data_IF_613654262793
#
_entry.id   IF_613654262793
#
_cell.length_a   1.000
_cell.length_b   1.000
_cell.length_c   1.000
_cell.angle_alpha   90.00
_cell.angle_beta   90.00
_cell.angle_gamma   90.00
#
_symmetry.space_group_name_H-M   'P 1'
#
loop_
_entity.id
_entity.type
_entity.pdbx_description
1 polymer ?
#
# COMPACT_ATOMS: atom_id res chain seq x y z
N UNK A 1 -12.80 -4.64 -6.49
CA UNK A 1 -12.09 -5.27 -6.04
C UNK A 1 -12.04 -6.07 -4.90
N UNK A 2 -12.53 -6.05 -4.06
CA UNK A 2 -12.14 -6.72 -2.97
C UNK A 2 -13.68 -8.09 -2.52
N UNK A 3 -14.65 -7.15 -2.89
CA UNK A 3 -15.76 -8.05 -2.62
C UNK A 3 -16.25 -9.23 -3.34
N UNK A 4 -16.38 -10.29 -2.39
CA UNK A 4 -16.54 -11.63 -2.73
C UNK A 4 -15.25 -12.49 -3.01
N UNK A 5 -14.08 -11.81 -2.89
CA UNK A 5 -12.53 -12.19 -2.80
C UNK A 5 -12.12 -13.45 -1.10
N UNK A 6 -11.42 -14.26 -1.24
CA UNK A 6 -10.79 -14.99 -0.80
C UNK A 6 -9.53 -14.57 -0.04
N UNK A 7 -9.40 -14.56 1.06
CA UNK A 7 -8.15 -13.70 1.31
C UNK A 7 -7.57 -14.75 2.44
N UNK A 8 -6.38 -15.18 2.57
CA UNK A 8 -5.79 -15.94 3.68
C UNK A 8 -4.67 -14.69 4.27
N UNK A 9 -4.93 -14.71 6.15
CA UNK A 9 -4.17 -13.26 6.73
C UNK A 9 -3.76 -14.24 7.46
N UNK A 10 -1.95 -14.64 7.12
CA UNK A 10 -0.82 -15.07 8.13
C UNK A 10 -0.56 -14.55 9.77
N UNK A 11 -0.71 -14.70 10.43
CA UNK A 11 -0.53 -14.38 11.46
C UNK A 11 0.69 -14.95 12.40
N UNK A 12 1.94 -14.07 12.42
CA UNK A 12 3.01 -14.70 13.17
C UNK A 12 3.04 -14.05 14.90
N UNK A 13 4.41 -14.60 15.45
CA UNK A 13 4.81 -14.19 16.42
C UNK A 13 5.68 -12.63 16.64
N UNK A 14 4.92 -12.02 17.06
CA UNK A 14 5.03 -10.51 17.02
C UNK A 14 4.46 -9.91 17.79
N UNK A 15 4.73 -8.53 18.85
CA UNK A 15 3.92 -7.67 19.28
C UNK A 15 2.84 -7.26 18.28
N UNK A 16 3.55 -7.12 17.06
CA UNK A 16 2.30 -6.39 16.22
C UNK A 16 1.05 -6.82 16.01
N UNK A 17 1.21 -8.45 16.01
CA UNK A 17 -0.16 -9.39 15.86
C UNK A 17 -1.32 -8.83 16.53
N UNK A 18 -1.20 -7.79 17.52
CA UNK A 18 -2.73 -6.85 17.32
C UNK A 18 -3.35 -6.14 16.46
N UNK A 19 -2.16 -5.67 15.48
CA UNK A 19 -3.01 -4.85 14.28
C UNK A 19 -3.17 -5.52 13.24
N UNK A 20 -2.82 -7.07 13.30
CA UNK A 20 -3.52 -7.60 12.22
C UNK A 20 -5.23 -7.80 12.38
N UNK A 21 -5.94 -7.80 13.53
CA UNK A 21 -7.26 -7.85 13.98
C UNK A 21 -7.94 -6.31 13.31
N UNK A 22 -7.20 -5.45 13.36
CA UNK A 22 -7.63 -4.55 12.19
C UNK A 22 -7.54 -4.70 10.86
N UNK A 23 -6.92 -5.55 10.37
CA UNK A 23 -6.32 -5.91 9.02
C UNK A 23 -7.65 -6.51 8.31
N UNK A 24 -7.88 -7.89 9.55
CA UNK A 24 -8.89 -8.42 9.23
C UNK A 24 -10.15 -7.98 9.38
N UNK A 25 -10.76 -6.91 10.09
CA UNK A 25 -11.61 -6.08 10.22
C UNK A 25 -12.30 -5.50 8.79
N UNK A 26 -11.00 -4.48 8.40
CA UNK A 26 -11.02 -4.03 7.35
C UNK A 26 -11.10 -4.86 6.27
N UNK A 27 -10.60 -6.10 5.84
CA UNK A 27 -11.42 -6.73 4.58
C UNK A 27 -12.29 -7.13 5.28
N UNK A 28 -12.81 -7.58 6.01
CA UNK A 28 -14.53 -8.07 5.98
C UNK A 28 -15.35 -6.57 5.68
N UNK A 29 -15.27 -5.51 6.27
CA UNK A 29 -15.92 -4.50 5.89
C UNK A 29 -15.92 -4.44 4.67
N UNK A 30 -14.74 -4.42 3.90
CA UNK A 30 -14.79 -4.16 2.37
C UNK A 30 -15.53 -5.78 1.49
N UNK A 31 -16.11 -6.43 2.11
CA UNK A 31 -16.91 -7.96 1.24
C UNK A 31 -16.07 -8.98 1.28
N UNK A 32 -14.79 -8.86 1.64
CA UNK A 32 -13.82 -10.76 1.92
C UNK A 32 -14.31 -11.98 2.39
N UNK A 33 -14.06 -12.44 2.30
CA UNK A 33 -13.83 -13.78 2.72
C UNK A 33 -12.54 -14.02 3.18
N UNK A 34 -12.68 -13.86 4.70
CA UNK A 34 -10.89 -13.80 5.23
C UNK A 34 -11.08 -15.42 6.04
N UNK A 35 -9.87 -15.98 6.14
CA UNK A 35 -9.65 -17.40 6.37
C UNK A 35 -7.88 -16.45 7.29
N UNK A 36 -8.00 -16.93 8.62
CA UNK A 36 -7.10 -16.54 9.45
C UNK A 36 -5.88 -18.17 10.13
N UNK A 37 -4.96 -17.58 9.56
CA UNK A 37 -3.63 -19.10 9.81
C UNK A 37 -2.80 -18.23 10.81
N UNK A 38 -2.71 -18.90 11.96
CA UNK A 38 -1.62 -18.55 13.01
C UNK A 38 -0.48 -19.48 12.93
N UNK A 39 0.50 -18.88 13.39
CA UNK A 39 1.27 -20.11 14.26
C UNK A 39 1.09 -19.75 15.68
N UNK A 40 1.63 -21.24 16.42
CA UNK A 40 1.09 -21.88 17.52
C UNK A 40 1.59 -20.63 18.34
N UNK A 41 3.07 -19.87 18.24
CA UNK A 41 3.80 -18.42 18.91
C UNK A 41 2.57 -17.35 18.94
N UNK A 42 1.96 -17.24 17.94
CA UNK A 42 1.27 -16.03 17.58
C UNK A 42 0.14 -15.55 18.46
N UNK A 43 -0.43 -17.02 19.24
CA UNK A 43 -1.52 -16.97 20.31
C UNK A 43 -0.96 -16.74 21.41
N UNK A 44 0.23 -16.53 21.73
CA UNK A 44 0.83 -15.90 23.00
C UNK A 44 0.55 -14.29 22.79
N UNK A 45 0.23 -13.72 21.90
CA UNK A 45 0.31 -12.20 21.53
C UNK A 45 -1.24 -11.75 21.25
N UNK A 46 -2.14 -12.89 20.70
CA UNK A 46 -3.51 -12.52 20.49
C UNK A 46 -4.12 -13.92 20.08
N UNK A 47 -5.21 -13.18 21.02
CA UNK A 47 -6.34 -14.63 21.78
C UNK A 47 -6.95 -15.26 19.51
N UNK A 48 -6.82 -16.50 19.07
CA UNK A 48 -7.42 -17.18 17.99
C UNK A 48 -9.05 -16.29 17.80
N UNK A 49 -9.66 -16.52 19.22
CA UNK A 49 -11.18 -16.15 18.87
C UNK A 49 -11.22 -14.67 18.44
N UNK A 50 -10.68 -13.67 18.99
CA UNK A 50 -10.31 -12.30 18.22
C UNK A 50 -10.82 -12.29 16.88
N UNK A 51 -10.04 -13.17 16.19
CA UNK A 51 -9.81 -13.25 14.68
C UNK A 51 -11.64 -14.23 14.50
N UNK A 52 -11.56 -15.60 14.52
CA UNK A 52 -13.36 -15.84 14.70
C UNK A 52 -14.48 -15.06 14.89
N UNK A 53 -14.27 -14.42 15.95
CA UNK A 53 -15.57 -13.53 16.20
C UNK A 53 -15.71 -12.06 14.84
N UNK A 54 -14.36 -11.45 14.36
CA UNK A 54 -14.33 -10.70 13.25
C UNK A 54 -14.70 -11.43 11.94
N UNK A 55 -13.96 -12.62 11.92
CA UNK A 55 -14.18 -13.28 10.16
C UNK A 55 -15.51 -14.09 10.01
N UNK A 56 -16.27 -14.64 11.45
CA UNK A 56 -16.97 -15.68 11.61
C UNK A 56 -16.60 -17.16 10.61
N UNK A 57 -14.99 -17.58 10.51
CA UNK A 57 -14.59 -18.66 10.57
C UNK A 57 -13.35 -19.13 11.66
N UNK A 58 -13.34 -20.45 11.29
CA UNK A 58 -12.44 -21.06 12.67
C UNK A 58 -11.10 -20.24 12.47
N UNK A 59 -10.45 -19.86 12.98
CA UNK A 59 -8.90 -19.42 13.14
C UNK A 59 -8.09 -21.24 13.45
N UNK A 60 -7.16 -21.13 11.84
CA UNK A 60 -6.66 -22.12 12.25
C UNK A 60 -5.26 -22.35 12.57
N UNK A 61 -4.86 -23.12 13.38
CA UNK A 61 -3.32 -22.94 14.02
C UNK A 61 -2.65 -24.39 14.22
N UNK A 62 -3.32 -25.61 13.68
CA UNK A 62 -2.91 -26.80 14.02
C UNK A 62 -3.11 -27.57 12.47
N UNK A 63 -1.83 -28.01 11.42
CA UNK A 63 -2.43 -28.53 10.51
C UNK A 63 -3.37 -29.59 10.64
N UNK A 64 -3.11 -30.51 12.06
CA UNK A 64 -3.69 -31.83 11.95
C UNK A 64 -5.07 -31.80 13.00
N UNK A 65 -5.56 -30.47 13.49
CA UNK A 65 -6.95 -30.72 13.91
C UNK A 65 -7.82 -30.77 12.95
N UNK A 66 -8.39 -32.38 13.95
CA UNK A 66 -9.41 -33.10 13.29
C UNK A 66 -10.70 -32.62 13.71
N UNK A 67 -11.00 -31.00 13.81
CA UNK A 67 -12.18 -30.51 13.90
C UNK A 67 -12.67 -29.72 12.79
N UNK A 68 -11.38 -29.46 11.77
CA UNK A 68 -12.02 -28.84 10.66
C UNK A 68 -12.38 -29.87 9.29
N UNK A 69 -13.34 -29.57 8.87
CA UNK A 69 -14.03 -30.43 7.88
C UNK A 69 -13.66 -30.92 6.72
N UNK A 70 -11.94 -30.22 6.46
CA UNK A 70 -11.36 -30.70 4.99
C UNK A 70 -10.37 -32.04 5.11
N UNK A 71 -10.29 -32.82 4.42
CA UNK A 71 -9.66 -33.93 4.58
C UNK A 71 -7.91 -33.12 4.37
N UNK A 72 -7.70 -32.28 3.66
CA UNK A 72 -6.62 -30.98 3.58
C UNK A 72 -6.25 -29.67 3.49
N UNK A 73 -6.96 -29.61 5.02
CA UNK A 73 -7.26 -28.12 4.69
C UNK A 73 -5.91 -26.87 4.09
N UNK A 74 -4.92 -27.17 4.44
CA UNK A 74 -4.07 -26.43 3.88
C UNK A 74 -4.46 -26.39 2.31
N UNK A 75 -4.76 -27.56 1.39
CA UNK A 75 -4.80 -27.43 0.05
C UNK A 75 -5.81 -26.78 -0.13
N UNK A 76 -7.06 -26.92 0.68
CA UNK A 76 -8.26 -26.52 0.08
C UNK A 76 -8.22 -24.86 -0.10
N UNK A 77 -7.52 -24.39 1.41
CA UNK A 77 -7.09 -22.76 1.28
C UNK A 77 -6.38 -22.10 0.56
N UNK A 78 -5.35 -23.21 0.15
CA UNK A 78 -4.71 -22.47 -1.21
C UNK A 78 -4.71 -22.24 -2.12
N UNK A 79 -5.77 -23.47 -2.74
CA UNK A 79 -6.63 -23.29 -4.25
C UNK A 79 -7.80 -22.57 -4.27
N UNK A 80 -8.11 -22.23 -3.04
CA UNK A 80 -9.65 -21.50 -2.89
C UNK A 80 -9.33 -19.69 -2.91
N UNK A 81 -7.86 -19.42 -2.04
CA UNK A 81 -7.42 -18.27 -2.20
C UNK A 81 -6.96 -17.54 -3.48
N UNK A 82 -7.58 -16.40 -3.42
CA UNK A 82 -7.53 -15.13 -4.22
C UNK A 82 -5.92 -14.19 -4.01
N UNK A 83 -5.36 -14.23 -2.82
CA UNK A 83 -4.13 -13.94 -2.04
C UNK A 83 -4.07 -14.08 -1.20
N UNK A 84 -2.64 -14.29 -0.20
CA UNK A 84 -2.24 -14.56 0.74
C UNK A 84 -1.62 -13.12 1.24
N UNK A 85 -1.80 -12.89 2.33
CA UNK A 85 -1.25 -11.57 3.49
C UNK A 85 -0.66 -12.14 4.75
N UNK A 86 0.92 -12.15 4.72
CA UNK A 86 1.13 -12.25 6.31
C UNK A 86 1.58 -11.66 7.10
N UNK A 87 1.12 -10.63 7.71
CA UNK A 87 1.35 -9.65 8.30
C UNK A 87 0.71 -9.67 9.80
N UNK A 88 1.61 -9.80 10.95
CA UNK A 88 3.05 -9.36 10.82
C UNK A 88 3.78 -10.33 10.65
N UNK A 89 4.90 -10.31 9.70
CA UNK A 89 5.64 -11.98 9.27
C UNK A 89 7.09 -11.64 10.27
N UNK A 90 7.13 -12.44 11.08
CA UNK A 90 8.58 -12.63 11.97
C UNK A 90 9.75 -13.07 11.16
N UNK A 91 10.69 -12.77 11.92
CA UNK A 91 11.88 -13.30 10.82
C UNK A 91 12.45 -14.52 11.10
N UNK A 92 11.59 -15.33 12.16
CA UNK A 92 11.83 -16.77 11.51
C UNK A 92 10.82 -17.38 10.64
N UNK A 93 9.34 -16.67 10.47
CA UNK A 93 8.67 -17.19 9.13
C UNK A 93 9.17 -17.12 7.85
N UNK A 94 9.48 -15.80 8.00
CA UNK A 94 10.33 -15.23 6.60
C UNK A 94 11.59 -16.33 6.02
N UNK A 95 12.40 -16.49 7.23
CA UNK A 95 13.41 -17.64 6.99
C UNK A 95 12.68 -18.77 6.65
N UNK A 96 11.79 -19.44 6.99
CA UNK A 96 11.44 -20.45 7.16
C UNK A 96 10.68 -20.42 5.34
N UNK A 97 9.74 -19.79 4.95
CA UNK A 97 9.58 -19.51 3.75
C UNK A 97 10.81 -19.38 2.28
N UNK A 98 11.36 -18.67 2.82
CA UNK A 98 12.47 -18.41 2.05
C UNK A 98 13.63 -19.78 1.60
N UNK A 99 13.72 -20.99 2.98
CA UNK A 99 14.04 -22.03 2.62
C UNK A 99 13.73 -23.13 2.34
N UNK A 100 11.77 -23.23 1.78
CA UNK A 100 11.34 -23.92 1.65
C UNK A 100 10.42 -25.04 2.64
N UNK A 101 11.18 -23.79 4.05
CA UNK A 101 10.62 -25.22 5.47
C UNK A 101 9.16 -24.79 5.96
N UNK A 102 8.46 -26.46 5.74
CA UNK A 102 6.78 -26.28 5.38
C UNK A 102 6.57 -27.27 7.04
N UNK A 103 6.93 -26.44 8.31
CA UNK A 103 6.57 -27.24 9.27
C UNK A 103 5.29 -26.83 10.04
N UNK A 104 4.86 -26.33 9.43
CA UNK A 104 3.18 -25.61 10.29
C UNK A 104 2.35 -25.36 9.34
N UNK A 105 0.84 -25.27 9.96
CA UNK A 105 -0.21 -24.66 8.95
C UNK A 105 0.09 -23.89 7.77
N UNK A 106 0.26 -22.36 8.40
CA UNK A 106 0.77 -21.57 7.49
C UNK A 106 1.76 -21.85 6.52
N UNK A 107 3.43 -21.83 7.03
CA UNK A 107 3.80 -22.54 6.21
C UNK A 107 3.86 -23.34 5.10
N UNK A 108 3.28 -24.13 5.45
CA UNK A 108 2.60 -25.56 4.54
C UNK A 108 1.20 -25.02 3.46
N UNK A 109 0.47 -23.84 3.62
CA UNK A 109 -0.46 -23.59 2.96
C UNK A 109 0.45 -22.17 2.24
N UNK A 110 1.44 -21.66 2.56
CA UNK A 110 2.22 -20.66 2.00
C UNK A 110 3.03 -21.82 0.58
N UNK A 111 3.72 -22.28 0.79
CA UNK A 111 4.23 -23.42 -0.06
C UNK A 111 3.38 -23.97 -1.51
N UNK A 112 1.89 -24.31 -0.95
CA UNK A 112 1.06 -24.83 -1.71
C UNK A 112 -0.11 -23.87 -2.67
N UNK A 113 0.40 -22.38 -2.11
CA UNK A 113 -0.52 -21.22 -2.76
C UNK A 113 0.25 -20.89 -4.05
N UNK A 114 -0.75 -20.53 -5.19
CA UNK A 114 -0.75 -20.25 -6.31
C UNK A 114 -1.16 -18.95 -6.55
N UNK A 115 -1.56 -17.90 -5.73
CA UNK A 115 -1.96 -16.75 -5.75
C UNK A 115 -0.68 -15.45 -5.29
N UNK A 116 -0.80 -14.36 -5.33
CA UNK A 116 0.31 -13.37 -4.59
C UNK A 116 0.04 -13.43 -2.87
N UNK A 117 1.32 -13.59 -2.87
CA UNK A 117 1.78 -14.00 -1.48
C UNK A 117 2.72 -12.42 -0.73
N UNK A 118 1.92 -11.88 -0.02
CA UNK A 118 2.51 -10.94 0.80
C UNK A 118 2.83 -10.97 1.89
N UNK A 119 3.98 -10.68 1.93
CA UNK A 119 5.11 -10.31 3.41
C UNK A 119 5.21 -8.80 3.79
N UNK A 120 4.56 -8.97 5.04
CA UNK A 120 5.02 -7.92 5.99
C UNK A 120 6.00 -7.68 7.05
N UNK A 121 6.80 -7.83 6.83
CA UNK A 121 8.12 -8.20 8.27
C UNK A 121 7.85 -7.12 9.30
N UNK A 122 7.86 -7.73 10.43
CA UNK A 122 7.44 -7.04 11.92
C UNK A 122 8.48 -7.29 12.84
N UNK A 123 9.60 -7.10 12.75
CA UNK A 123 10.87 -6.77 13.72
C UNK A 123 11.41 -5.81 14.38
N UNK A 124 12.33 -6.30 15.46
CA UNK A 124 13.19 -5.27 16.23
C UNK A 124 14.39 -4.80 14.47
N UNK A 125 14.57 -3.82 14.90
CA UNK A 125 15.58 -3.16 13.72
C UNK A 125 16.67 -4.00 13.52
N UNK A 126 17.85 -3.88 14.79
CA UNK A 126 18.80 -5.10 14.15
C UNK A 126 18.33 -6.40 13.84
N UNK A 127 17.22 -6.86 14.14
CA UNK A 127 16.70 -8.58 13.23
C UNK A 127 16.13 -7.84 11.65
N UNK A 128 15.46 -6.94 11.57
CA UNK A 128 15.32 -6.64 10.13
C UNK A 128 16.72 -6.54 9.46
N UNK A 129 17.61 -5.58 9.33
CA UNK A 129 18.79 -5.17 9.39
C UNK A 129 19.65 -5.92 9.24
N UNK A 130 19.93 -7.04 10.06
CA UNK A 130 19.92 -8.45 9.44
C UNK A 130 20.61 -9.08 7.88
N UNK A 131 22.08 -9.02 8.20
CA UNK A 131 22.09 -9.99 6.40
C UNK A 131 21.29 -11.33 6.15
N UNK A 132 21.08 -11.72 7.25
CA UNK A 132 20.22 -13.15 6.43
C UNK A 132 18.84 -13.07 6.23
N UNK A 133 18.27 -11.79 7.14
CA UNK A 133 16.76 -11.51 7.27
C UNK A 133 16.84 -10.69 5.99
N UNK A 134 17.96 -10.06 5.54
CA UNK A 134 18.04 -9.35 4.21
C UNK A 134 17.63 -10.11 2.83
N UNK A 135 18.75 -10.88 3.02
CA UNK A 135 18.91 -12.01 2.20
C UNK A 135 18.13 -12.58 1.32
N UNK A 136 17.10 -12.88 3.13
CA UNK A 136 15.87 -14.39 2.32
C UNK A 136 14.74 -12.86 2.04
N UNK A 137 14.30 -12.07 2.63
CA UNK A 137 13.79 -10.53 1.70
C UNK A 137 13.89 -11.02 0.38
N UNK A 138 14.96 -10.92 -0.18
CA UNK A 138 15.57 -10.74 -1.52
C UNK A 138 15.28 -12.04 -1.82
N UNK A 139 15.42 -12.64 -1.62
CA UNK A 139 15.24 -14.43 -2.11
C UNK A 139 14.08 -14.55 -2.47
N UNK A 140 12.87 -13.83 -1.61
CA UNK A 140 11.51 -14.04 -1.74
C UNK A 140 10.88 -13.35 -2.69
N UNK A 141 11.96 -12.03 -2.88
CA UNK A 141 11.32 -11.52 -4.17
C UNK A 141 11.76 -11.74 -5.18
N UNK A 142 12.51 -12.20 -5.50
CA UNK A 142 13.21 -13.02 -6.70
C UNK A 142 12.58 -14.11 -7.36
N UNK A 143 11.16 -14.85 -6.17
CA UNK A 143 10.95 -15.46 -6.00
C UNK A 143 9.21 -15.47 -6.70
N UNK A 144 9.19 -14.04 -6.77
CA UNK A 144 7.49 -13.68 -6.82
C UNK A 144 6.51 -13.11 -5.43
N UNK A 145 7.41 -13.43 -4.52
CA UNK A 145 6.72 -12.65 -3.34
C UNK A 145 6.65 -10.95 -3.30
N UNK A 146 5.91 -10.50 -2.65
CA UNK A 146 5.36 -8.89 -2.70
C UNK A 146 5.78 -8.52 -0.73
N UNK A 147 7.01 -8.43 -1.28
CA UNK A 147 7.11 -7.91 -0.09
C UNK A 147 6.77 -5.75 0.46
N UNK A 148 6.10 -5.84 1.41
CA UNK A 148 5.46 -4.50 1.67
C UNK A 148 6.64 -4.11 2.85
N UNK A 149 7.39 -3.10 2.38
CA UNK A 149 8.32 -2.68 3.43
C UNK A 149 8.16 -1.96 4.66
N UNK A 150 8.50 -2.16 5.94
CA UNK A 150 8.17 -2.41 7.37
C UNK A 150 8.26 -0.15 7.46
N UNK A 151 7.70 0.07 8.28
CA UNK A 151 7.78 1.51 8.41
C UNK A 151 8.33 1.92 9.57
N UNK A 152 9.05 3.19 9.34
CA UNK A 152 10.08 3.53 10.55
C UNK A 152 9.09 4.32 11.67
N UNK A 153 9.93 4.09 12.74
CA UNK A 153 9.14 4.95 13.96
C UNK A 153 9.62 3.87 15.29
N UNK A 154 8.81 4.90 16.59
CA UNK A 154 9.38 4.50 17.57
C UNK A 154 8.53 2.47 17.77
N UNK A 155 9.90 1.54 17.86
CA UNK A 155 9.65 0.49 18.34
C UNK A 155 8.91 -0.47 19.67
N UNK A 156 8.03 -1.07 20.06
CA UNK A 156 8.36 -1.47 21.27
C UNK A 156 9.33 -1.75 22.13
N UNK A 157 10.46 -1.69 21.67
CA UNK A 157 11.62 -2.15 22.35
C UNK A 157 11.52 -0.65 22.99
N UNK A 158 11.22 0.54 22.11
CA UNK A 158 11.97 2.16 22.63
C UNK A 158 12.44 2.37 21.88
N UNK A 159 13.31 1.59 21.57
CA UNK A 159 14.20 2.03 19.90
C UNK A 159 13.52 2.93 18.40
N UNK A 160 13.92 3.54 18.12
CA UNK A 160 13.45 4.06 16.66
C UNK A 160 14.19 3.62 15.72
N UNK A 161 13.57 2.95 14.88
CA UNK A 161 14.18 2.74 13.54
C UNK A 161 13.05 1.68 12.49
N UNK A 162 13.33 1.03 11.74
CA UNK A 162 12.98 0.06 10.68
C UNK A 162 12.06 -1.25 11.21
N UNK A 163 11.12 -1.39 10.57
CA UNK A 163 10.67 -2.66 11.44
C UNK A 163 9.62 -2.92 12.07
N UNK A 164 8.88 -1.70 11.92
CA UNK A 164 7.19 -1.39 12.85
C UNK A 164 7.10 -2.12 11.45
N UNK A 165 5.80 -2.65 12.18
CA UNK A 165 4.52 -3.11 10.82
C UNK A 165 3.59 -1.81 10.20
N UNK A 166 3.56 -1.81 8.90
CA UNK A 166 2.71 -0.35 8.45
C UNK A 166 1.35 -0.50 8.93
N UNK A 167 0.37 0.47 8.81
CA UNK A 167 -0.51 0.47 8.96
C UNK A 167 -1.58 0.07 8.06
N UNK A 168 -2.48 -0.57 8.28
CA UNK A 168 -3.71 -1.26 7.67
C UNK A 168 -3.86 -0.68 6.40
N UNK A 169 -4.37 0.09 6.08
CA UNK A 169 -4.36 1.09 4.84
C UNK A 169 -3.08 0.54 3.88
N UNK A 170 -2.05 1.05 3.73
CA UNK A 170 -1.22 0.49 3.37
C UNK A 170 -1.03 -1.07 2.94
N UNK A 171 -1.12 -2.00 3.97
CA UNK A 171 -1.82 -3.46 3.58
C UNK A 171 -2.60 -3.70 2.86
N UNK A 172 -4.05 -3.38 2.88
CA UNK A 172 -4.84 -3.07 1.78
C UNK A 172 -4.27 -2.31 0.59
N UNK A 173 -3.64 -1.88 0.08
CA UNK A 173 -3.14 -0.62 -1.10
C UNK A 173 -2.45 -1.67 -1.23
N UNK A 174 -1.46 -2.42 -1.22
CA UNK A 174 -0.53 -3.99 -1.86
C UNK A 174 -1.50 -5.31 -2.23
N UNK A 175 -2.65 -5.66 -1.33
CA UNK A 175 -3.54 -6.61 -1.46
C UNK A 175 -4.21 -5.82 -2.93
N UNK A 176 -4.83 -5.00 -3.18
CA UNK A 176 -5.56 -4.31 -4.32
C UNK A 176 -4.77 -4.08 -5.22
N UNK A 177 -3.48 -3.66 -5.25
CA UNK A 177 -3.07 -3.42 -6.18
C UNK A 177 -2.23 -5.27 -6.94
N UNK A 178 -1.90 -6.24 -5.85
CA UNK A 178 -2.15 -7.89 -6.08
C UNK A 178 -2.97 -8.24 -6.68
N UNK A 179 -4.72 -7.77 -6.50
CA UNK A 179 -5.60 -8.49 -7.13
C UNK A 179 -6.13 -7.62 -8.11
N UNK A 180 -5.26 -6.98 -8.85
CA UNK A 180 -5.85 -6.05 -9.76
C UNK A 180 -5.90 -7.48 -11.25
N UNK A 181 -6.62 -7.96 -11.81
CA UNK A 181 -6.76 -9.06 -12.58
C UNK A 181 -6.53 -8.76 -13.84
N UNK A 182 -6.07 -7.38 -14.17
CA UNK A 182 -6.12 -6.61 -15.51
C UNK A 182 -4.62 -6.15 -15.27
N UNK A 183 -3.69 -6.41 -16.26
CA UNK A 183 -1.90 -5.90 -16.31
C UNK A 183 -1.71 -5.74 -17.66
N UNK A 184 -2.87 -4.87 -18.15
CA UNK A 184 -2.85 -4.51 -19.64
C UNK A 184 -1.64 -3.94 -19.98
N UNK A 185 -1.52 -2.45 -18.91
CA UNK A 185 -0.83 -1.26 -18.58
C UNK A 185 0.65 -1.64 -18.43
N UNK A 186 1.08 -2.98 -17.96
CA UNK A 186 2.29 -3.33 -17.38
C UNK A 186 3.03 -3.13 -18.43
N UNK A 187 4.46 -2.57 -18.24
CA UNK A 187 5.93 -2.30 -18.78
C UNK A 187 5.55 -0.41 -19.42
N UNK A 188 4.04 -0.07 -19.45
CA UNK A 188 3.63 1.16 -19.82
C UNK A 188 4.40 2.37 -18.54
N UNK A 189 5.01 3.30 -19.27
CA UNK A 189 4.77 4.57 -18.52
C UNK A 189 3.69 5.52 -18.90
N UNK A 190 3.13 6.31 -17.55
CA UNK A 190 2.05 6.63 -17.63
C UNK A 190 1.92 8.17 -17.28
N UNK A 191 1.99 9.39 -17.89
CA UNK A 191 1.99 10.59 -16.88
C UNK A 191 0.47 11.25 -16.99
N UNK A 192 0.31 11.74 -16.18
CA UNK A 192 -1.33 12.03 -15.47
C UNK A 192 -0.93 13.20 -15.33
N UNK A 193 -1.53 14.11 -15.82
CA UNK A 193 -1.49 15.90 -14.60
C UNK A 193 -3.31 16.17 -14.03
N UNK A 194 -3.03 16.74 -12.86
CA UNK A 194 -4.23 16.61 -11.57
C UNK A 194 -4.29 18.02 -11.13
N UNK A 195 -5.53 18.11 -10.76
CA UNK A 195 -6.02 19.68 -9.37
C UNK A 195 -5.26 21.22 -10.41
N UNK A 196 -5.93 21.92 -10.11
CA UNK A 196 -5.97 23.42 -10.07
C UNK A 196 -4.54 23.89 -10.21
N UNK A 197 -3.89 24.48 -10.88
CA UNK A 197 -2.81 25.83 -11.15
C UNK A 197 -2.96 27.39 -10.12
N UNK A 198 -2.18 27.57 -9.27
CA UNK A 198 -2.69 28.91 -8.98
C UNK A 198 -1.28 29.80 -9.23
N UNK A 199 -1.75 31.09 -9.62
CA UNK A 199 -0.83 32.28 -10.32
C UNK A 199 -1.23 33.27 -9.38
N UNK A 200 -0.16 33.75 -8.95
CA UNK A 200 0.02 34.49 -7.71
C UNK A 200 -0.25 36.28 -8.29
N UNK A 201 -1.22 36.60 -8.02
CA UNK A 201 -1.62 38.15 -8.42
C UNK A 201 -0.28 39.25 -7.41
N UNK A 202 -0.55 38.86 -6.10
CA UNK A 202 1.10 39.58 -5.52
C UNK A 202 1.04 38.44 -4.00
N UNK A 203 1.75 38.92 -3.02
CA UNK A 203 2.24 37.73 -2.25
C UNK A 203 1.23 37.00 -1.44
N UNK A 204 -0.06 37.54 -1.32
CA UNK A 204 -1.11 37.09 -0.34
C UNK A 204 -2.15 36.24 -1.44
N UNK A 205 -2.59 37.19 -2.18
CA UNK A 205 -3.64 36.13 -3.45
C UNK A 205 -3.38 35.77 -4.36
N UNK A 206 -3.91 34.83 -5.28
CA UNK A 206 -4.01 34.14 -6.62
C UNK A 206 -4.88 33.59 -7.00
N UNK A 207 -4.88 33.71 -8.39
CA UNK A 207 -6.42 33.25 -9.30
C UNK A 207 -6.28 31.54 -9.23
N UNK A 208 -6.98 30.84 -9.32
CA UNK A 208 -6.92 29.55 -9.77
C UNK A 208 -8.34 29.42 -10.34
N UNK A 209 -8.59 28.00 -10.47
CA UNK A 209 -9.74 26.74 -10.72
C UNK A 209 -10.38 26.20 -9.81
N UNK A 210 -11.42 26.34 -9.52
CA UNK A 210 -12.45 25.14 -8.51
C UNK A 210 -12.31 23.72 -8.42
N UNK A 211 -11.04 23.33 -9.61
CA UNK A 211 -10.55 21.82 -9.30
C UNK A 211 -10.19 20.94 -8.32
N UNK A 212 -10.87 19.71 -8.07
CA UNK A 212 -10.66 19.11 -6.74
C UNK A 212 -9.52 18.12 -6.77
N UNK A 213 -9.15 17.87 -8.25
CA UNK A 213 -8.09 17.02 -8.31
C UNK A 213 -8.64 15.51 -9.11
N UNK A 214 -9.92 15.17 -8.17
CA UNK A 214 -10.59 13.79 -8.23
C UNK A 214 -10.09 12.92 -9.23
N UNK A 215 -10.70 13.46 -10.38
CA UNK A 215 -10.49 12.68 -11.67
C UNK A 215 -9.11 12.69 -12.34
N UNK A 216 -8.24 12.84 -11.69
CA UNK A 216 -6.64 12.36 -12.66
C UNK A 216 -6.33 11.79 -11.49
N UNK A 217 -6.20 11.62 -10.18
CA UNK A 217 -6.12 11.00 -8.96
C UNK A 217 -6.72 9.64 -9.53
N UNK A 218 -8.03 9.36 -9.40
CA UNK A 218 -8.60 8.47 -10.03
C UNK A 218 -7.99 7.75 -11.52
N UNK A 219 -8.04 8.77 -11.89
CA UNK A 219 -7.11 8.10 -13.52
C UNK A 219 -5.44 7.39 -13.33
N UNK A 220 -4.64 8.00 -12.14
CA UNK A 220 -3.42 7.70 -11.91
C UNK A 220 -3.49 6.64 -11.20
N UNK A 221 -4.62 6.42 -10.20
CA UNK A 221 -4.59 5.00 -9.38
C UNK A 221 -5.01 4.10 -10.38
N UNK A 222 -6.22 4.01 -11.94
CA UNK A 222 -6.56 3.29 -12.55
C UNK A 222 -5.53 2.78 -13.24
N UNK A 223 -4.53 3.55 -13.86
CA UNK A 223 -3.80 2.96 -14.64
C UNK A 223 -2.48 2.30 -13.73
N UNK A 224 -2.20 2.67 -12.54
CA UNK A 224 -1.33 1.88 -11.72
C UNK A 224 -1.84 0.56 -10.95
N UNK A 225 -3.03 0.38 -10.93
CA UNK A 225 -3.73 -0.93 -10.83
C UNK A 225 -3.60 -2.05 -11.71
N UNK A 226 -3.82 -1.05 -13.30
CA UNK A 226 -3.78 -2.02 -14.04
C UNK A 226 -1.93 -2.27 -14.61
N UNK A 227 -1.32 -2.09 -13.90
CA UNK A 227 0.58 -2.80 -13.67
C UNK A 227 1.36 -1.01 -14.62
N UNK A 228 0.95 0.04 -14.62
CA UNK A 228 1.42 1.03 -15.18
C UNK A 228 2.39 1.44 -14.28
N UNK A 229 3.60 2.03 -14.87
CA UNK A 229 4.74 2.62 -14.04
C UNK A 229 4.24 4.49 -14.16
N UNK A 230 3.32 4.97 -13.29
CA UNK A 230 2.52 6.23 -13.30
C UNK A 230 3.66 6.97 -12.89
N UNK A 231 3.40 8.58 -13.41
CA UNK A 231 3.74 9.78 -12.45
C UNK A 231 2.74 10.79 -12.78
N UNK A 232 2.16 11.31 -11.51
CA UNK A 232 1.42 12.16 -11.40
C UNK A 232 1.90 13.41 -10.88
N UNK A 233 1.47 14.75 -11.87
CA UNK A 233 1.97 15.70 -11.76
C UNK A 233 0.68 16.35 -11.74
N UNK A 234 0.70 17.23 -10.02
CA UNK A 234 -0.51 17.36 -9.28
C UNK A 234 -0.09 19.35 -8.69
N UNK A 235 -1.25 19.88 -8.68
CA UNK A 235 -1.43 21.14 -8.52
C UNK A 235 -1.56 20.55 -7.21
N UNK A 236 -2.53 22.04 -6.12
CA UNK A 236 -2.49 21.72 -4.71
C UNK A 236 -3.99 21.50 -4.47
N UNK A 237 -3.87 20.34 -4.26
CA UNK A 237 -5.04 19.36 -3.87
C UNK A 237 -5.45 18.94 -2.38
N UNK A 238 -6.78 18.70 -1.80
CA UNK A 238 -6.44 18.21 -0.65
C UNK A 238 -7.21 16.60 -0.62
N UNK A 239 -5.96 15.90 -1.15
CA UNK A 239 -6.17 14.36 -1.66
C UNK A 239 -5.25 13.79 -0.86
N UNK A 240 -5.00 12.32 -0.90
CA UNK A 240 -3.75 12.13 -0.20
C UNK A 240 -3.39 11.56 -1.38
N UNK A 241 -1.83 11.42 -1.80
CA UNK A 241 -1.32 10.96 -2.00
C UNK A 241 -1.47 9.34 -2.88
N UNK A 242 -1.42 9.58 -4.45
CA UNK A 242 -2.30 8.03 -5.11
C UNK A 242 -0.79 6.87 -4.39
N UNK A 243 -0.82 5.94 -3.79
CA UNK A 243 -0.11 4.63 -3.88
C UNK A 243 0.74 3.98 -4.58
N UNK A 244 2.40 4.57 -5.00
CA UNK A 244 2.83 3.20 -5.83
C UNK A 244 2.54 4.26 -7.09
N UNK A 245 2.94 5.43 -6.69
CA UNK A 245 2.45 6.52 -7.72
C UNK A 245 3.49 7.71 -7.95
N UNK A 246 4.55 8.15 -8.25
CA UNK A 246 5.49 8.80 -8.83
C UNK A 246 4.99 10.43 -8.26
N UNK A 247 4.67 10.81 -7.56
CA UNK A 247 4.47 12.79 -7.23
C UNK A 247 4.96 13.51 -7.53
N UNK A 248 4.39 14.45 -8.29
CA UNK A 248 5.26 15.68 -8.76
C UNK A 248 4.30 17.26 -8.27
N UNK A 249 4.52 17.42 -7.28
CA UNK A 249 3.72 18.59 -6.96
C UNK A 249 4.44 19.96 -7.48
N UNK A 250 3.58 20.83 -7.80
CA UNK A 250 3.51 22.14 -8.73
C UNK A 250 2.65 23.23 -8.37
N UNK A 251 2.71 24.13 -8.13
CA UNK A 251 1.87 25.45 -7.95
C UNK A 251 1.63 26.13 -8.92
N UNK A 252 2.30 26.73 -10.31
CA UNK A 252 1.91 27.07 -11.55
C UNK A 252 1.62 26.66 -12.78
N UNK A 253 1.14 27.39 -13.60
CA UNK A 253 1.23 26.55 -15.07
C UNK A 253 2.31 26.36 -15.65
N UNK A 254 3.04 27.52 -15.23
CA UNK A 254 4.74 27.20 -15.89
C UNK A 254 5.41 25.98 -15.00
N UNK A 255 5.26 25.84 -13.58
CA UNK A 255 5.99 24.73 -12.76
C UNK A 255 5.29 23.54 -13.63
N UNK A 256 3.85 23.59 -13.83
CA UNK A 256 3.54 22.40 -14.66
C UNK A 256 3.63 21.89 -16.00
N UNK A 257 4.31 22.77 -16.36
CA UNK A 257 4.59 22.51 -18.07
C UNK A 257 5.92 22.26 -18.10
N UNK A 258 6.92 22.64 -16.97
CA UNK A 258 8.39 22.41 -16.49
C UNK A 258 8.52 20.84 -16.56
N UNK A 259 7.86 20.79 -15.31
CA UNK A 259 7.10 19.05 -14.94
C UNK A 259 6.98 17.97 -15.67
N UNK A 260 6.59 18.60 -16.36
CA UNK A 260 5.05 17.64 -18.08
C UNK A 260 6.44 17.15 -19.13
N UNK A 261 7.16 18.26 -19.29
CA UNK A 261 8.33 18.42 -20.22
C UNK A 261 9.44 17.35 -19.77
N UNK A 262 9.31 17.64 -18.70
CA UNK A 262 11.07 17.09 -18.27
C UNK A 262 10.73 15.50 -18.31
N UNK A 263 9.29 15.27 -17.99
CA UNK A 263 8.80 13.36 -17.88
C UNK A 263 8.37 13.18 -19.55
N UNK A 264 8.09 13.87 -20.33
CA UNK A 264 8.07 13.43 -21.71
C UNK A 264 8.25 12.02 -22.12
N UNK A 265 9.57 12.73 -22.69
CA UNK A 265 10.71 12.26 -23.37
C UNK A 265 10.39 10.55 -22.42
N UNK A 266 10.16 10.40 -20.99
CA UNK A 266 10.31 9.29 -20.88
C UNK A 266 9.15 8.43 -20.51
N UNK A 267 7.97 8.76 -21.53
CA UNK A 267 6.40 8.55 -21.11
C UNK A 267 5.48 7.72 -22.51
N UNK A 268 5.07 6.63 -22.36
CA UNK A 268 4.38 6.10 -23.35
C UNK A 268 2.98 6.97 -23.66
N UNK A 269 2.38 7.18 -22.72
CA UNK A 269 0.93 7.63 -22.58
C UNK A 269 1.43 8.75 -21.71
N UNK A 270 0.90 10.25 -22.31
CA UNK A 270 0.26 11.26 -21.11
C UNK A 270 -1.30 11.21 -21.26
N UNK A 271 -1.88 11.55 -20.06
CA UNK A 271 -3.45 12.02 -19.64
C UNK A 271 -3.10 13.27 -19.15
N UNK A 272 -3.97 14.41 -19.45
CA UNK A 272 -4.13 15.86 -19.40
C UNK A 272 -5.60 15.65 -18.54
N UNK A 273 -5.67 16.06 -17.33
CA UNK A 273 -7.03 16.02 -16.17
C UNK A 273 -6.47 17.95 -15.39
N UNK A 274 -5.50 18.11 -15.28
CA UNK A 274 -5.37 19.22 -14.56
C UNK A 274 -6.09 20.49 -15.04
N UNK A 275 -6.40 21.32 -14.56
CA UNK A 275 -7.14 22.96 -14.68
C UNK A 275 -6.40 23.38 -14.56
N UNK A 276 -5.16 23.94 -15.44
CA UNK A 276 -4.56 25.09 -15.68
C UNK A 276 -5.05 26.05 -15.88
N UNK A 277 -4.32 27.31 -15.11
CA UNK A 277 -5.09 28.90 -15.00
C UNK A 277 -4.64 29.15 -16.58
N UNK A 278 -5.68 30.07 -17.44
CA UNK A 278 -5.09 30.34 -18.68
C UNK A 278 -4.60 32.00 -18.61
N UNK A 279 -5.13 32.71 -17.47
CA UNK A 279 -4.12 33.90 -17.27
C UNK A 279 -3.10 33.53 -15.90
N UNK A 280 -2.23 34.50 -15.81
CA UNK A 280 -0.99 35.18 -15.13
C UNK A 280 -0.81 36.41 -15.01
N UNK A 281 -0.79 36.60 -13.96
CA UNK A 281 -0.45 38.12 -13.89
C UNK A 281 1.19 38.29 -14.23
N UNK A 282 1.73 39.47 -15.06
CA UNK A 282 2.94 39.54 -15.75
C UNK A 282 4.07 40.12 -14.94
N UNK A 283 3.24 41.19 -13.54
CA UNK A 283 4.13 41.61 -12.48
C UNK A 283 3.31 42.29 -11.39
N UNK A 284 4.05 42.21 -9.91
CA UNK A 284 3.53 42.62 -9.23
C UNK A 284 3.49 44.25 -8.35
N UNK A 285 3.13 44.79 -9.40
CA UNK A 285 3.00 46.49 -9.25
C UNK A 285 2.35 47.28 -8.38
N UNK A 286 1.27 46.57 -8.44
CA UNK A 286 0.09 47.57 -7.20
C UNK A 286 0.14 47.45 -5.79
N UNK A 287 0.27 48.66 -5.36
CA UNK A 287 -0.02 48.22 -3.64
C UNK A 287 -1.50 48.25 -3.65
N UNK A 288 -1.81 47.54 -2.67
CA UNK A 288 -3.37 47.59 -2.38
C UNK A 288 -3.94 49.24 -2.07
N UNK A 289 -5.25 48.93 -2.29
CA UNK A 289 -5.91 50.12 -1.95
C UNK A 289 -5.85 50.85 -0.54
N UNK A 290 -5.22 49.91 0.38
CA UNK A 290 -5.09 50.25 1.81
C UNK A 290 -3.66 50.37 2.47
N UNK A 291 -2.89 50.05 1.38
CA UNK A 291 -1.56 50.66 2.05
C UNK A 291 -0.97 51.81 1.46
N UNK A 292 -1.55 52.83 1.30
CA UNK A 292 -1.08 53.99 0.96
C UNK A 292 -0.58 54.33 2.47
N UNK A 293 0.61 55.34 2.39
CA UNK A 293 1.08 56.00 3.33
C UNK A 293 0.46 57.37 4.26
N UNK A 294 -0.77 57.71 3.09
CA UNK A 294 -1.57 58.42 3.50
C UNK A 294 -2.55 58.52 4.91
N UNK A 295 -2.86 56.90 5.30
CA UNK A 295 -3.42 55.86 6.36
C UNK A 295 -2.11 55.60 7.32
N UNK A 296 -1.37 55.93 7.67
CA UNK A 296 -0.28 55.69 9.35
C UNK A 296 -0.18 57.35 9.65
#
# INVERSE_FOLDING_TARGET
MFKGKNIILGVTSSIAAYKSANVASALVKKGCNVNVLMTENATNFINPLTFEELTKHKCIIDTFDRNVQYNVAHISLAVSADAFIIAPASANVIGKIANGIADDMLTTTVMACKCPVIISPAMNTNMYENPIVQDNLAKLERFGYIIVPPAEGRLACGTIGKGKMPDEQVLLDYLERALSDKQDFKGKRVLVTAGPTQESIDPVRYITNHSSGKMGYAVARQAMLRGAEVTLVSGKVNLPPVPFVKMIYITTAEDMYNAVTAEFENTDIVIKAAAVADFRPVSYTHLRAHETTLHL
#
